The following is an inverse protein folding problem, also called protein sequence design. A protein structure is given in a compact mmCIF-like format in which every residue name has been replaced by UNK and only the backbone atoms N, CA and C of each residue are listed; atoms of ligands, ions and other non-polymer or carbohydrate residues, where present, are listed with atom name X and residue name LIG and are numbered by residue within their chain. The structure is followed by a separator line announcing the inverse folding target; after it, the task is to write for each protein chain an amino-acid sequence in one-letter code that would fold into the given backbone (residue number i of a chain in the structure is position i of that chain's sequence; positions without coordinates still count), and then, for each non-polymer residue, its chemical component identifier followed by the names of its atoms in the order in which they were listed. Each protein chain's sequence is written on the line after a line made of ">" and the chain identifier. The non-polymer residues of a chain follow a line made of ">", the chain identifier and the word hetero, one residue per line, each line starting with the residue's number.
data_IF_921905382688
#
_entry.id   IF_921905382688
#
_cell.length_a   1.000
_cell.length_b   1.000
_cell.length_c   1.000
_cell.angle_alpha   90.00
_cell.angle_beta   90.00
_cell.angle_gamma   90.00
#
_symmetry.space_group_name_H-M   'P 1'
#
loop_
_entity.id
_entity.type
_entity.pdbx_description
1 polymer ?
#
# COMPACT_ATOMS: atom_id res chain seq x y z
N UNK A 1 19.06 0.43 -7.38
CA UNK A 1 19.50 1.64 -6.41
C UNK A 1 18.61 1.61 -4.78
N UNK A 2 19.85 1.59 -3.47
CA UNK A 2 18.87 1.45 -2.39
C UNK A 2 18.44 2.87 -1.60
N UNK A 3 16.99 2.02 -1.59
CA UNK A 3 16.10 3.31 -0.80
C UNK A 3 16.89 3.30 0.98
N UNK A 4 16.47 5.04 1.56
CA UNK A 4 16.53 4.51 2.61
C UNK A 4 15.67 3.50 3.45
N UNK A 5 15.86 2.99 5.13
CA UNK A 5 15.29 2.03 5.95
C UNK A 5 13.37 2.51 6.11
N UNK A 6 13.62 3.47 6.83
CA UNK A 6 12.57 4.67 7.09
C UNK A 6 11.42 5.00 6.02
N UNK A 7 12.29 4.93 4.79
CA UNK A 7 11.18 5.47 3.79
C UNK A 7 10.67 4.26 3.13
N UNK A 8 11.59 2.93 3.19
CA UNK A 8 11.09 1.83 2.68
C UNK A 8 9.81 1.13 3.53
N UNK A 9 10.07 0.94 4.90
CA UNK A 9 8.60 1.05 5.94
C UNK A 9 7.66 1.91 5.96
N UNK A 10 7.81 2.89 5.61
CA UNK A 10 7.04 4.02 5.44
C UNK A 10 6.10 3.48 4.55
N UNK A 11 6.49 3.20 3.23
CA UNK A 11 6.19 2.50 1.91
C UNK A 11 5.30 1.51 2.28
N UNK A 12 5.98 0.34 3.15
CA UNK A 12 5.28 -0.53 3.49
C UNK A 12 4.07 -0.70 4.27
N UNK A 13 3.78 0.54 5.03
CA UNK A 13 2.88 0.48 6.38
C UNK A 13 1.97 1.09 5.56
N UNK A 14 2.28 2.33 4.49
CA UNK A 14 1.40 2.92 3.63
C UNK A 14 0.24 2.40 2.97
N UNK A 15 1.12 1.18 2.25
CA UNK A 15 0.42 0.11 1.38
C UNK A 15 -0.42 -0.49 1.72
N UNK A 16 -0.26 -1.11 3.17
CA UNK A 16 -0.80 -1.89 4.05
C UNK A 16 -1.96 -0.85 4.61
N UNK A 17 -1.73 0.45 5.30
CA UNK A 17 -3.29 0.96 5.12
C UNK A 17 -4.41 1.48 4.28
N UNK A 18 -3.68 1.53 3.05
CA UNK A 18 -4.38 1.25 1.75
C UNK A 18 -5.20 0.26 1.78
N UNK A 19 -4.64 -0.71 1.90
CA UNK A 19 -5.42 -2.27 1.84
C UNK A 19 -6.64 -2.58 2.55
N UNK A 20 -6.73 -2.09 3.80
CA UNK A 20 -7.47 -2.30 4.82
C UNK A 20 -8.48 -1.05 4.67
N UNK A 21 -8.13 0.09 4.47
CA UNK A 21 -8.97 0.94 3.98
C UNK A 21 -9.94 0.79 2.87
N UNK A 22 -9.45 0.49 2.00
CA UNK A 22 -10.09 -0.67 0.91
C UNK A 22 -11.64 -1.62 1.65
N UNK A 23 -11.00 -2.27 2.27
CA UNK A 23 -11.66 -3.21 2.85
C UNK A 23 -12.54 -3.03 3.57
N UNK A 24 -12.37 -1.71 4.59
CA UNK A 24 -13.30 -0.91 5.42
C UNK A 24 -14.33 -0.05 4.05
N UNK A 25 -13.66 0.22 3.25
CA UNK A 25 -15.11 0.87 2.40
C UNK A 25 -16.18 0.10 1.86
N UNK A 26 -16.03 -1.14 2.00
CA UNK A 26 -16.89 -2.70 1.61
C UNK A 26 -18.56 -2.14 2.36
N UNK A 27 -19.14 -1.97 1.30
CA UNK A 27 -20.72 -1.61 1.88
C UNK A 27 -21.21 -0.16 1.85
N UNK A 28 -21.07 0.74 1.29
CA UNK A 28 -21.37 1.75 1.22
C UNK A 28 -20.41 2.84 1.94
N UNK A 29 -19.49 2.26 2.11
CA UNK A 29 -18.54 3.74 3.09
C UNK A 29 -17.51 4.44 2.64
N UNK A 30 -17.70 3.93 0.98
CA UNK A 30 -16.40 4.55 0.54
C UNK A 30 -16.25 5.98 0.39
N UNK A 31 -17.33 7.04 0.48
CA UNK A 31 -17.31 8.66 0.53
C UNK A 31 -16.13 8.87 1.77
N UNK A 32 -16.85 8.38 3.11
CA UNK A 32 -16.34 8.39 4.03
C UNK A 32 -14.82 8.29 3.93
N UNK A 33 -14.34 6.67 3.55
CA UNK A 33 -12.87 6.53 3.17
C UNK A 33 -12.04 7.34 2.73
N UNK A 34 -12.95 8.00 1.01
CA UNK A 34 -11.99 9.16 0.83
C UNK A 34 -12.38 10.61 1.10
N UNK A 35 -13.04 11.06 2.27
CA UNK A 35 -12.66 11.93 2.73
C UNK A 35 -11.89 11.85 3.74
N UNK A 36 -11.76 10.75 4.57
CA UNK A 36 -10.88 10.48 5.69
C UNK A 36 -8.92 10.03 4.88
N UNK A 37 -9.09 9.85 3.65
CA UNK A 37 -7.82 9.93 3.14
C UNK A 37 -7.22 11.24 2.23
N UNK A 38 -8.28 12.25 2.23
CA UNK A 38 -7.90 13.43 2.02
C UNK A 38 -7.04 14.52 2.92
N UNK A 39 -7.39 13.74 4.02
CA UNK A 39 -6.44 14.70 5.38
C UNK A 39 -5.02 13.83 5.49
N UNK A 40 -4.49 13.30 4.74
CA UNK A 40 -3.52 11.80 4.57
C UNK A 40 -2.40 12.26 3.70
N UNK A 41 -0.90 11.78 3.54
CA UNK A 41 -0.23 11.68 2.44
C UNK A 41 -0.61 10.76 1.17
N UNK A 42 -0.85 11.32 -0.02
CA UNK A 42 -1.88 10.51 -1.17
C UNK A 42 -0.76 9.87 -1.68
N UNK A 43 -2.05 8.75 -2.67
CA UNK A 43 -0.99 7.99 -3.55
C UNK A 43 0.33 8.72 -4.46
N UNK A 44 -0.10 9.91 -5.21
CA UNK A 44 0.24 10.84 -5.81
C UNK A 44 1.76 11.22 -5.55
N UNK A 45 1.99 11.89 -4.17
CA UNK A 45 2.92 12.30 -3.22
C UNK A 45 3.99 11.10 -3.18
N UNK A 46 3.74 10.03 -2.89
CA UNK A 46 4.53 8.60 -3.17
C UNK A 46 4.56 8.53 -4.15
N UNK A 47 4.39 8.34 -5.07
CA UNK A 47 5.00 7.99 -6.91
C UNK A 47 5.69 8.83 -7.09
N UNK A 48 5.56 10.28 -6.65
CA UNK A 48 6.61 11.63 -7.08
C UNK A 48 7.82 11.37 -6.21
N UNK A 49 7.28 10.73 -4.85
CA UNK A 49 8.89 10.96 -4.27
C UNK A 49 9.08 9.38 -4.62
N UNK A 50 9.07 8.55 -5.17
CA UNK A 50 9.50 7.29 -5.74
C UNK A 50 10.18 7.85 -6.86
N UNK A 51 9.44 8.13 -7.79
CA UNK A 51 10.24 9.32 -8.64
C UNK A 51 11.62 9.81 -8.63
N UNK A 52 11.09 10.74 -7.52
CA UNK A 52 12.60 11.76 -7.27
C UNK A 52 13.58 10.70 -6.42
N UNK A 53 13.33 9.90 -5.91
CA UNK A 53 14.52 8.68 -5.15
C UNK A 53 15.21 8.35 -6.10
N UNK A 54 14.30 7.85 -7.05
CA UNK A 54 14.73 6.43 -8.02
C UNK A 54 15.40 6.71 -9.45
N UNK A 55 15.36 8.00 -9.58
CA UNK A 55 15.38 8.59 -11.07
C UNK A 55 14.99 7.79 -12.52
N UNK A 56 13.57 7.32 -11.99
CA UNK A 56 13.23 6.62 -13.23
C UNK A 56 11.65 7.46 -13.28
N UNK A 57 10.99 7.49 -15.01
CA UNK A 57 9.99 8.13 -15.24
C UNK A 57 8.50 7.18 -14.76
N UNK A 58 8.66 7.25 -13.48
CA UNK A 58 7.62 6.74 -12.98
C UNK A 58 5.91 7.43 -12.81
N UNK A 59 4.73 7.09 -13.12
CA UNK A 59 4.15 5.83 -13.06
C UNK A 59 4.65 5.55 -15.02
N UNK A 60 4.82 4.24 -14.75
CA UNK A 60 4.94 3.59 -16.52
C UNK A 60 3.93 3.88 -17.21
N UNK A 61 4.05 4.12 -18.83
CA UNK A 61 3.06 4.22 -19.50
C UNK A 61 2.12 3.01 -20.20
N UNK A 62 3.08 2.02 -19.61
CA UNK A 62 2.11 1.05 -19.67
C UNK A 62 2.11 0.14 -18.67
N UNK A 63 1.03 -0.85 -18.18
CA UNK A 63 1.21 -1.69 -17.25
C UNK A 63 2.22 -2.33 -17.56
N UNK A 64 2.96 -2.83 -16.32
CA UNK A 64 4.09 -3.56 -16.29
C UNK A 64 3.41 -4.99 -15.99
N UNK A 65 4.68 -6.22 -16.33
CA UNK A 65 4.56 -7.00 -16.04
C UNK A 65 4.63 -7.23 -14.00
N UNK A 66 3.66 -8.54 -13.94
CA UNK A 66 4.02 -8.85 -12.60
C UNK A 66 5.50 -9.80 -12.32
N UNK A 67 6.18 -8.51 -11.48
CA UNK A 67 7.77 -8.94 -11.47
C UNK A 67 7.51 -10.21 -10.77
N UNK A 68 8.89 -11.51 -10.93
CA UNK A 68 9.00 -12.57 -10.12
C UNK A 68 8.99 -12.11 -8.40
N UNK A 69 7.80 -12.77 -7.37
CA UNK A 69 8.24 -12.67 -6.00
C UNK A 69 9.04 -13.75 -5.81
N UNK A 70 10.45 -13.84 -5.16
CA UNK A 70 10.93 -14.99 -4.84
C UNK A 70 10.53 -15.10 -3.69
N UNK A 71 9.09 -16.10 -3.95
CA UNK A 71 8.08 -16.21 -2.98
C UNK A 71 8.48 -17.41 -1.79
N UNK A 72 10.10 -18.08 -1.62
CA UNK A 72 10.77 -18.66 -0.95
C UNK A 72 11.29 -18.84 -0.34
N UNK A 73 12.26 -17.56 -0.44
CA UNK A 73 13.44 -17.46 -0.19
C UNK A 73 13.70 -17.18 1.21
N UNK A 74 13.69 -18.16 2.08
CA UNK A 74 14.60 -18.02 3.14
C UNK A 74 16.37 -17.01 3.11
N UNK A 75 16.85 -17.25 2.08
CA UNK A 75 17.67 -16.34 1.56
C UNK A 75 17.67 -15.43 1.40
N UNK A 76 18.30 -14.74 1.95
CA UNK A 76 18.59 -13.26 1.63
C UNK A 76 18.47 -13.07 0.22
N UNK A 77 17.96 -11.71 0.12
CA UNK A 77 17.74 -11.53 -1.83
C UNK A 77 19.39 -11.38 -2.05
N UNK A 78 19.59 -11.83 -3.30
CA UNK A 78 21.42 -11.86 -4.09
C UNK A 78 21.24 -10.11 -4.16
N UNK A 79 20.47 -9.41 -4.20
CA UNK A 79 20.08 -7.94 -4.45
C UNK A 79 20.30 -7.24 -3.09
N UNK A 80 20.89 -6.44 -2.24
CA UNK A 80 21.05 -5.32 -1.26
C UNK A 80 20.15 -5.01 -0.57
N UNK A 81 20.19 -5.23 0.57
CA UNK A 81 18.70 -4.85 1.68
C UNK A 81 18.72 -3.34 1.21
N UNK A 82 17.45 -3.00 0.84
CA UNK A 82 16.79 -1.96 0.64
C UNK A 82 16.56 -1.66 -0.42
N UNK A 83 16.79 -2.51 -1.65
CA UNK A 83 16.84 -2.23 -3.18
C UNK A 83 15.63 -2.73 -4.00
N UNK A 84 15.23 -1.97 -4.45
CA UNK A 84 13.72 -2.32 -5.30
C UNK A 84 14.62 -2.40 -6.84
N UNK A 85 14.38 -3.28 -7.76
CA UNK A 85 14.54 -3.25 -9.08
C UNK A 85 13.34 -2.44 -9.47
N UNK A 86 14.07 -1.94 -11.25
CA UNK A 86 13.18 -1.02 -11.78
C UNK A 86 11.39 -1.84 -11.81
N UNK A 87 11.80 -2.77 -12.45
CA UNK A 87 10.29 -3.40 -12.78
C UNK A 87 9.39 -3.41 -11.28
N UNK A 88 10.13 -4.23 -10.19
CA UNK A 88 9.22 -3.77 -9.10
C UNK A 88 8.79 -2.27 -8.54
N UNK A 89 9.59 -1.24 -8.76
CA UNK A 89 9.38 0.07 -8.49
C UNK A 89 7.96 0.60 -9.44
N UNK A 90 8.22 -0.05 -11.01
CA UNK A 90 6.98 0.27 -11.88
C UNK A 90 6.11 -0.29 -11.42
N UNK A 91 5.83 -1.18 -10.83
CA UNK A 91 4.61 -2.50 -10.63
C UNK A 91 3.98 -1.63 -9.33
N UNK A 92 4.72 -0.92 -8.34
CA UNK A 92 4.57 -0.53 -7.18
C UNK A 92 4.06 1.07 -7.53
N UNK A 93 4.15 1.67 -8.69
CA UNK A 93 3.96 3.14 -8.74
C UNK A 93 2.58 2.85 -9.52
N UNK A 94 2.55 1.70 -10.15
CA UNK A 94 0.94 1.84 -11.68
C UNK A 94 0.23 1.43 -10.34
N UNK A 95 0.58 0.24 -9.14
CA UNK A 95 -0.95 0.13 -8.38
C UNK A 95 -1.19 1.33 -7.31
N UNK A 96 -0.60 1.83 -6.87
CA UNK A 96 -0.65 3.09 -6.19
C UNK A 96 -1.10 4.01 -7.21
N UNK A 97 -1.06 4.47 -8.91
CA UNK A 97 -1.47 4.99 -9.51
C UNK A 97 -3.08 4.65 -9.75
N UNK A 98 -3.31 3.70 -10.01
CA UNK A 98 -4.81 2.52 -10.26
C UNK A 98 -5.44 2.96 -8.70
N UNK A 99 -5.00 2.88 -7.57
CA UNK A 99 -5.73 3.21 -6.31
C UNK A 99 -5.66 5.09 -6.08
N UNK A 100 -5.07 5.64 -6.71
CA UNK A 100 -5.42 7.00 -6.81
C UNK A 100 -6.15 7.47 -7.54
N UNK A 101 -6.52 7.12 -8.67
CA UNK A 101 -7.69 7.15 -9.62
C UNK A 101 -8.65 6.78 -8.96
N UNK A 102 -8.81 5.85 -8.26
CA UNK A 102 -9.75 5.29 -7.94
C UNK A 102 -10.64 5.88 -6.80
N UNK A 103 -9.88 6.63 -6.13
CA UNK A 103 -9.74 7.51 -4.86
C UNK A 103 -10.72 8.97 -5.36
N UNK A 104 -9.82 9.33 -6.71
CA UNK A 104 -10.03 10.65 -7.01
C UNK A 104 -11.34 10.17 -7.96
N UNK A 105 -11.94 9.61 -7.79
CA UNK A 105 -13.14 9.43 -8.50
C UNK A 105 -14.78 9.75 -7.19
N UNK A 106 -14.76 10.41 -7.05
CA UNK A 106 -15.45 10.77 -5.89
C UNK A 106 -16.75 10.52 -5.23
N UNK A 107 -17.13 10.22 -7.10
CA UNK A 107 -18.88 10.45 -7.54
C UNK A 107 -19.22 8.76 -8.42
N UNK A 108 -18.26 7.94 -7.98
CA UNK A 108 -18.38 6.78 -8.42
C UNK A 108 -18.01 5.56 -7.00
N UNK A 109 -18.77 4.96 -6.84
CA UNK A 109 -18.77 4.08 -5.71
C UNK A 109 -18.01 2.47 -6.40
N UNK A 110 -16.63 2.12 -6.77
CA UNK A 110 -16.44 1.28 -6.84
C UNK A 110 -16.71 -0.29 -6.70
N UNK A 111 -17.31 -0.67 -7.67
CA UNK A 111 -17.37 -2.21 -7.58
C UNK A 111 -16.32 -3.05 -6.53
N UNK A 112 -17.24 -4.58 -5.81
CA UNK A 112 -16.25 -5.61 -4.97
C UNK A 112 -15.42 -5.53 -6.05
N UNK A 113 -15.31 -6.56 -7.48
CA UNK A 113 -14.45 -6.82 -8.20
C UNK A 113 -12.93 -5.87 -8.57
N UNK A 114 -13.34 -4.72 -8.66
CA UNK A 114 -12.33 -3.38 -9.08
C UNK A 114 -11.91 -3.11 -7.69
N UNK A 115 -12.24 -3.37 -6.36
CA UNK A 115 -11.58 -3.32 -4.86
C UNK A 115 -10.57 -4.04 -4.98
N UNK A 116 -11.47 -5.61 -4.95
CA UNK A 116 -10.45 -6.88 -4.43
C UNK A 116 -9.19 -6.73 -5.33
N UNK A 117 -9.14 -6.51 -6.87
CA UNK A 117 -8.31 -6.39 -7.73
C UNK A 117 -7.24 -5.83 -7.31
N UNK A 118 -7.68 -4.29 -7.35
CA UNK A 118 -6.24 -3.33 -6.53
C UNK A 118 -5.49 -3.89 -5.13
N UNK A 119 -6.94 -4.14 -4.69
CA UNK A 119 -6.02 -4.94 -3.47
C UNK A 119 -5.01 -6.04 -3.39
N UNK A 120 -5.55 -7.16 -4.18
CA UNK A 120 -4.46 -8.01 -4.61
C UNK A 120 -2.92 -7.72 -4.95
N UNK A 121 -2.97 -6.85 -6.01
CA UNK A 121 -1.75 -6.27 -6.20
C UNK A 121 -0.92 -5.24 -5.41
N UNK A 122 -1.59 -4.73 -4.59
CA UNK A 122 -1.13 -3.97 -3.52
C UNK A 122 -0.46 -4.59 -2.49
N UNK A 123 -1.14 -5.82 -2.10
CA UNK A 123 -0.58 -6.98 -1.30
C UNK A 123 0.58 -7.32 -2.60
N UNK A 124 0.41 -7.90 -3.37
CA UNK A 124 1.92 -8.06 -4.31
C UNK A 124 2.93 -7.62 -3.96
N UNK A 125 2.91 -5.82 -3.96
CA UNK A 125 3.48 -4.46 -4.19
C UNK A 125 4.07 -4.34 -2.68
N UNK A 126 3.20 -4.80 -1.70
CA UNK A 126 3.31 -5.19 -0.06
C UNK A 126 4.58 -6.12 0.01
N UNK A 127 4.52 -7.47 -0.19
CA UNK A 127 5.63 -8.27 -0.44
C UNK A 127 6.79 -8.17 -0.91
N UNK A 128 6.68 -7.76 -2.10
CA UNK A 128 7.79 -6.97 -2.81
C UNK A 128 8.67 -6.21 -1.82
N UNK A 129 8.20 -5.29 -1.21
CA UNK A 129 9.25 -4.33 0.32
C UNK A 129 9.25 -5.11 0.87
N UNK A 130 8.29 -5.72 1.51
CA UNK A 130 8.62 -6.90 2.82
C UNK A 130 9.75 -7.89 2.76
N UNK A 131 9.73 -8.30 1.11
CA UNK A 131 11.04 -9.30 1.31
C UNK A 131 12.43 -8.02 1.27
N UNK A 132 12.51 -6.76 1.16
CA UNK A 132 13.69 -6.32 1.09
C UNK A 132 13.71 -5.39 2.58
N UNK A 133 12.48 -5.21 3.18
CA UNK A 133 13.11 -4.55 4.76
C UNK A 133 13.66 -5.92 5.71
N UNK A 134 13.40 -7.75 4.93
CA UNK A 134 13.80 -8.72 5.77
C UNK A 134 12.70 -8.57 6.60
N UNK A 135 11.50 -8.02 6.99
CA UNK A 135 10.37 -8.57 7.84
C UNK A 135 10.17 -10.05 7.66
N UNK A 136 10.49 -10.90 8.98
CA UNK A 136 9.89 -11.91 9.02
C UNK A 136 8.22 -11.51 9.17
N UNK A 137 7.40 -13.03 8.54
CA UNK A 137 5.87 -12.91 8.45
C UNK A 137 5.79 -12.16 10.15
N UNK A 138 5.14 -11.22 10.02
CA UNK A 138 4.11 -10.35 11.05
C UNK A 138 2.95 -11.01 10.97
N UNK A 139 2.62 -11.56 11.86
CA UNK A 139 1.32 -12.00 12.06
C UNK A 139 0.35 -10.66 12.04
N UNK A 140 -0.37 -11.11 11.62
CA UNK A 140 -1.83 -9.43 11.38
C UNK A 140 -1.58 -8.93 12.42
N UNK A 141 -1.02 -8.88 13.37
CA UNK A 141 -1.45 -8.19 14.82
C UNK A 141 -0.26 -6.74 14.93
N UNK A 142 0.42 -6.51 13.73
CA UNK A 142 1.27 -5.39 12.97
C UNK A 142 0.32 -4.25 12.11
N UNK A 143 -0.56 -4.73 11.59
CA UNK A 143 -1.05 -3.88 10.73
C UNK A 143 -2.25 -3.27 11.39
N UNK A 144 -2.43 -2.99 12.66
CA UNK A 144 -3.15 -2.30 13.41
C UNK A 144 -2.67 -0.92 13.71
N UNK A 145 -1.18 -0.65 13.58
CA UNK A 145 -0.64 0.30 14.14
C UNK A 145 -1.46 1.97 13.67
N UNK A 146 -1.61 1.96 12.36
CA UNK A 146 -1.97 3.01 11.64
C UNK A 146 -3.57 3.62 12.00
N UNK A 147 -4.26 2.86 12.88
CA UNK A 147 -5.44 3.20 12.99
C UNK A 147 -5.81 3.66 14.63
N UNK A 148 -4.24 4.14 15.05
CA UNK A 148 -4.50 3.83 16.85
C UNK A 148 -4.61 5.69 16.43
N UNK A 149 -6.07 6.19 16.15
CA UNK A 149 -6.38 7.49 17.89
C UNK A 149 -5.56 7.12 18.86
N UNK A 150 -5.74 7.97 19.59
CA UNK A 150 -4.52 8.52 20.73
C UNK A 150 -5.20 7.49 22.32
N UNK A 151 -5.63 6.20 22.24
CA UNK A 151 -6.25 5.09 23.09
C UNK A 151 -5.69 4.10 22.54
N UNK A 152 -4.56 3.59 23.53
CA UNK A 152 -3.74 2.40 23.66
C UNK A 152 -4.88 1.10 23.68
N UNK A 153 -5.35 0.80 22.17
CA UNK A 153 -5.48 -1.26 22.49
C UNK A 153 -5.39 -1.44 21.12
N UNK A 154 -4.38 -2.54 21.21
CA UNK A 154 -4.25 -3.69 19.36
C UNK A 154 -5.95 -4.00 19.74
N UNK A 155 -5.94 -4.22 17.73
CA UNK A 155 -7.59 -4.39 17.82
C UNK A 155 -7.88 -4.81 16.26
N UNK A 156 -7.84 -5.96 16.31
CA UNK A 156 -8.38 -6.89 15.21
C UNK A 156 -9.08 -6.27 14.00
N UNK A 157 -8.66 -6.86 12.83
CA UNK A 157 -8.71 -6.47 11.56
C UNK A 157 -10.50 -6.62 11.64
N UNK A 158 -11.36 -7.35 12.27
CA UNK A 158 -13.16 -7.66 12.41
C UNK A 158 -13.16 -6.26 13.44
N UNK A 159 -12.81 -5.93 13.94
CA UNK A 159 -12.77 -4.77 14.97
C UNK A 159 -13.01 -3.54 14.30
N UNK A 160 -11.76 -3.35 13.63
CA UNK A 160 -11.50 -2.36 12.73
C UNK A 160 -12.74 -1.94 11.80
N UNK A 161 -12.71 -3.05 11.16
CA UNK A 161 -13.60 -3.04 9.94
C UNK A 161 -15.24 -2.72 10.30
N UNK A 162 -15.64 -3.23 11.12
CA UNK A 162 -17.54 -2.39 11.48
C UNK A 162 -16.82 -1.10 11.99
N UNK A 163 -15.94 -0.07 12.56
CA UNK A 163 -16.13 0.92 13.05
C UNK A 163 -16.39 2.02 11.90
N UNK A 164 -16.56 3.04 12.23
CA UNK A 164 -16.55 4.63 11.64
C UNK A 164 -15.27 4.90 11.61
N UNK A 165 -14.86 5.95 10.36
CA UNK A 165 -13.80 6.23 10.08
C UNK A 165 -13.93 7.28 11.09
N UNK A 166 -12.59 7.81 11.79
CA UNK A 166 -11.87 8.56 13.05
C UNK A 166 -12.26 9.90 12.43
N UNK A 167 -13.25 10.89 13.58
CA UNK A 167 -13.63 12.23 12.73
C UNK A 167 -12.59 12.90 13.13
N UNK A 168 -11.98 13.52 12.17
CA UNK A 168 -10.33 14.68 12.49
C UNK A 168 -11.18 15.67 13.49
#
# INVERSE_FOLDING_TARGET
>A
MKFDETFLMGLFLFIRMLQLSFDRALGGKWADMVDYLGGQPNCRDIIFRLSEISGYDVPPKAMPSKPVANSFSVAKPLFGKFVLKEDELSFICWWLLQAAGLIERTEYEPSADEIVEIRVNLAYAEDLIRTRLGVKDHSVEYVEHFNQSKMNKCRSIEEIVGEPWPSL
#
